data_IF_081934829867
#
_entry.id   IF_081934829867
#
_cell.length_a   1.000
_cell.length_b   1.000
_cell.length_c   1.000
_cell.angle_alpha   90.00
_cell.angle_beta   90.00
_cell.angle_gamma   90.00
#
_symmetry.space_group_name_H-M   'P 1'
#
loop_
_entity.id
_entity.type
_entity.pdbx_description
1 polymer ?
#
# COMPACT_ATOMS: atom_id res chain seq x y z
N UNK A 1 7.46 5.09 5.00
CA UNK A 1 6.54 4.71 5.54
C UNK A 1 6.11 5.58 6.71
N UNK A 2 5.11 5.99 6.99
CA UNK A 2 4.86 6.93 7.94
C UNK A 2 3.71 6.58 8.86
N UNK A 3 3.77 7.49 10.33
CA UNK A 3 2.43 7.32 11.07
C UNK A 3 1.34 8.05 11.05
N UNK A 4 0.76 8.26 11.89
CA UNK A 4 -0.83 9.39 11.66
C UNK A 4 -0.43 10.75 11.85
N UNK A 5 1.29 10.78 12.62
CA UNK A 5 1.78 12.07 12.69
C UNK A 5 2.54 12.59 11.55
N UNK A 6 2.19 11.63 10.06
CA UNK A 6 3.17 11.95 9.14
C UNK A 6 4.59 11.99 9.50
N UNK A 7 5.25 11.58 10.68
CA UNK A 7 6.52 11.44 11.02
C UNK A 7 6.76 10.06 9.68
N UNK A 8 8.38 10.30 9.15
CA UNK A 8 8.68 9.05 8.46
C UNK A 8 9.46 8.27 9.29
N UNK A 9 8.81 6.92 9.67
CA UNK A 9 9.43 5.74 10.11
C UNK A 9 10.59 5.17 9.34
N UNK A 10 10.50 5.00 8.07
CA UNK A 10 11.33 4.59 7.27
C UNK A 10 10.97 5.08 5.64
N UNK A 11 12.89 4.95 5.40
CA UNK A 11 13.37 5.36 4.14
C UNK A 11 13.69 4.64 3.22
N UNK A 12 13.80 4.25 2.40
CA UNK A 12 14.69 3.05 2.04
C UNK A 12 16.10 3.85 1.13
N UNK A 13 17.17 3.14 0.76
CA UNK A 13 17.69 3.67 -0.17
C UNK A 13 17.60 4.46 -0.91
N UNK A 14 18.01 5.51 -1.83
CA UNK A 14 17.92 5.66 -3.42
C UNK A 14 18.49 4.93 -4.13
N UNK A 15 17.22 4.54 -5.14
CA UNK A 15 17.40 3.73 -5.96
C UNK A 15 17.11 4.35 -7.79
N UNK A 16 17.31 3.51 -8.62
CA UNK A 16 17.05 3.81 -9.81
C UNK A 16 15.70 3.95 -10.25
N UNK A 17 15.35 5.07 -10.65
CA UNK A 17 13.94 5.34 -10.87
C UNK A 17 13.52 4.70 -11.94
N UNK A 18 13.91 3.47 -12.49
CA UNK A 18 13.12 2.31 -13.08
C UNK A 18 12.29 1.13 -12.35
N UNK A 19 12.92 1.19 -10.84
CA UNK A 19 12.44 -0.15 -9.89
C UNK A 19 11.16 0.66 -9.47
N UNK A 20 9.93 -0.18 -9.57
CA UNK A 20 8.76 -0.39 -9.05
C UNK A 20 9.00 -0.06 -7.50
N UNK A 21 7.97 0.61 -7.17
CA UNK A 21 7.82 0.75 -5.31
C UNK A 21 7.68 -0.51 -4.55
N UNK A 22 7.04 -1.31 -5.30
CA UNK A 22 6.70 -2.98 -4.66
C UNK A 22 8.31 -3.44 -4.64
N UNK A 23 8.88 -3.50 -5.47
CA UNK A 23 10.01 -4.42 -5.83
C UNK A 23 11.13 -3.82 -5.04
N UNK A 24 11.05 -2.44 -4.21
CA UNK A 24 11.71 -1.78 -3.44
C UNK A 24 11.25 -2.42 -1.82
N UNK A 25 9.85 -2.48 -1.50
CA UNK A 25 9.54 -3.17 -0.66
C UNK A 25 9.88 -4.54 -0.69
N UNK A 26 10.09 -5.32 -1.47
CA UNK A 26 10.67 -6.48 -0.97
C UNK A 26 12.15 -6.68 -1.05
N UNK A 27 12.62 -5.58 -1.51
CA UNK A 27 14.32 -6.07 -1.53
C UNK A 27 14.78 -5.61 0.02
N UNK A 28 13.65 -4.48 0.37
CA UNK A 28 14.43 -3.87 1.78
C UNK A 28 13.29 -4.69 2.46
N UNK A 29 12.89 -6.03 2.65
CA UNK A 29 11.95 -6.68 3.68
C UNK A 29 11.55 -6.17 4.18
N UNK A 30 10.34 -4.94 4.26
CA UNK A 30 9.95 -4.21 5.30
C UNK A 30 8.64 -4.84 5.98
N UNK A 31 7.74 -5.29 5.12
CA UNK A 31 6.72 -6.26 4.94
C UNK A 31 6.75 -7.36 5.80
N UNK A 32 7.97 -7.89 6.32
CA UNK A 32 8.24 -8.66 7.30
C UNK A 32 8.64 -7.98 8.47
N UNK A 33 8.93 -6.77 8.84
CA UNK A 33 8.93 -6.32 10.12
C UNK A 33 8.23 -5.61 10.93
N UNK A 34 6.76 -5.31 9.90
CA UNK A 34 5.19 -4.92 10.24
C UNK A 34 4.64 -6.38 11.12
N UNK A 35 4.05 -5.74 12.30
CA UNK A 35 3.69 -6.57 12.96
C UNK A 35 1.71 -6.87 12.32
N UNK A 36 1.72 -8.28 12.27
CA UNK A 36 -0.15 -9.21 11.47
C UNK A 36 -1.18 -7.53 12.27
N UNK A 37 -0.97 -6.81 13.42
CA UNK A 37 -1.98 -6.07 13.92
C UNK A 37 -2.22 -5.05 13.27
N UNK A 38 -1.31 -4.37 12.72
CA UNK A 38 -0.76 -2.94 12.22
C UNK A 38 -1.28 -3.05 11.06
N UNK A 39 -1.88 -1.75 10.67
CA UNK A 39 -3.24 -1.61 9.66
C UNK A 39 -1.90 -0.98 8.73
N UNK A 40 -1.82 -1.74 7.44
CA UNK A 40 -0.76 -1.29 6.39
C UNK A 40 -1.81 -0.02 5.61
N UNK A 41 -2.41 1.02 5.37
CA UNK A 41 -3.01 1.47 4.13
C UNK A 41 -1.64 1.70 2.99
N UNK A 42 -1.96 1.26 1.61
CA UNK A 42 -0.88 1.19 0.71
C UNK A 42 -1.85 1.69 -0.37
N UNK A 43 -1.33 2.20 -1.32
CA UNK A 43 -1.28 2.81 -2.94
C UNK A 43 -1.49 1.65 -3.85
N UNK A 44 -1.92 1.92 -4.47
CA UNK A 44 -2.40 0.74 -6.29
C UNK A 44 -0.99 0.55 -6.47
N UNK A 45 0.03 1.35 -6.12
CA UNK A 45 1.17 0.67 -7.34
C UNK A 45 1.77 -0.24 -6.03
N UNK A 46 1.47 -0.49 -5.04
CA UNK A 46 2.07 -1.96 -4.07
C UNK A 46 0.99 -3.33 -4.93
N UNK A 47 0.28 -3.44 -5.63
CA UNK A 47 -0.36 -4.15 -6.37
C UNK A 47 0.53 -5.58 -6.69
N UNK A 48 0.06 -6.57 -5.66
CA UNK A 48 0.63 -7.86 -5.53
C UNK A 48 1.77 -8.20 -4.15
N UNK A 49 1.99 -6.94 -3.41
CA UNK A 49 2.14 -7.40 -1.76
C UNK A 49 1.96 -7.84 -1.09
N UNK A 50 0.42 -8.36 -1.67
CA UNK A 50 -0.30 -9.67 -0.74
C UNK A 50 0.41 -11.18 -0.93
N UNK A 51 1.34 -10.96 -1.71
CA UNK A 51 2.47 -12.33 -2.18
C UNK A 51 3.77 -12.89 -1.23
N UNK A 52 4.09 -11.58 -0.91
CA UNK A 52 5.48 -11.43 0.16
C UNK A 52 4.91 -11.18 1.23
N UNK A 53 3.99 -10.75 1.74
CA UNK A 53 3.53 -10.85 3.11
C UNK A 53 2.09 -11.37 3.48
N UNK A 54 1.46 -12.44 3.72
CA UNK A 54 0.33 -13.35 4.21
C UNK A 54 -0.01 -12.59 5.28
N UNK A 55 0.54 -12.24 6.10
CA UNK A 55 0.23 -11.67 7.34
C UNK A 55 0.02 -10.22 7.50
N UNK A 56 0.48 -9.67 6.71
CA UNK A 56 -0.30 -8.39 6.54
C UNK A 56 -1.49 -7.96 6.30
N UNK A 57 -2.11 -6.85 7.38
CA UNK A 57 -3.16 -6.19 7.45
C UNK A 57 -3.37 -4.97 6.09
N UNK A 58 -3.66 -5.61 5.01
CA UNK A 58 -3.11 -4.35 4.09
C UNK A 58 -5.09 -3.84 3.72
N UNK A 59 -4.88 -2.36 3.20
CA UNK A 59 -5.94 -1.63 3.44
C UNK A 59 -5.50 -0.76 2.11
N UNK A 60 -5.87 -1.17 0.87
CA UNK A 60 -6.17 -0.55 -0.62
C UNK A 60 -6.95 0.06 -1.47
N UNK A 61 -7.00 0.82 -2.56
CA UNK A 61 -8.25 1.52 -3.24
C UNK A 61 -8.08 -0.17 -4.02
N UNK A 62 -9.36 -0.55 -4.93
CA UNK A 62 -9.56 -1.58 -5.92
C UNK A 62 -9.13 -0.73 -6.91
N UNK A 63 -8.12 -1.28 -7.76
CA UNK A 63 -8.10 -0.84 -9.03
C UNK A 63 -9.08 -0.91 -9.89
N UNK A 64 -9.44 -0.32 -11.23
CA UNK A 64 -10.37 -0.47 -12.27
C UNK A 64 -9.78 -1.57 -13.46
N UNK A 65 -10.53 -2.59 -13.23
CA UNK A 65 -10.27 -3.80 -14.10
C UNK A 65 -10.67 -3.51 -15.54
N UNK A 66 -9.45 -4.02 -16.30
CA UNK A 66 -9.49 -3.70 -18.20
C UNK A 66 -10.86 -3.98 -18.23
N UNK A 67 -11.18 -3.43 -19.57
CA UNK A 67 -12.56 -2.43 -19.72
C UNK A 67 -13.70 -2.70 -18.82
N UNK A 68 -14.11 -2.88 -17.63
CA UNK A 68 -14.83 -2.54 -16.89
C UNK A 68 -14.88 -1.50 -15.55
N UNK A 69 -15.91 -0.70 -14.87
CA UNK A 69 -16.01 0.23 -13.83
C UNK A 69 -15.93 -0.46 -12.58
N UNK A 70 -15.72 0.78 -11.94
CA UNK A 70 -15.90 0.42 -10.29
C UNK A 70 -17.17 0.24 -10.39
N UNK A 71 -17.90 -0.56 -9.32
CA UNK A 71 -19.35 -0.34 -8.70
C UNK A 71 -19.37 1.05 -7.53
N UNK A 72 -20.15 1.44 -7.50
CA UNK A 72 -20.60 2.60 -6.82
C UNK A 72 -20.42 2.33 -5.25
N UNK A 73 -20.10 0.66 -4.98
CA UNK A 73 -19.60 0.79 -3.61
C UNK A 73 -18.14 0.59 -3.47
N UNK A 74 -17.62 -0.06 -4.55
CA UNK A 74 -15.95 0.21 -4.93
C UNK A 74 -15.51 1.72 -4.86
N UNK A 75 -15.95 2.10 -5.18
CA UNK A 75 -15.61 3.85 -5.54
C UNK A 75 -15.85 5.15 -3.94
N UNK A 76 -16.63 4.17 -3.15
CA UNK A 76 -16.79 4.57 -2.26
C UNK A 76 -16.15 4.54 -1.23
N UNK A 77 -16.02 2.70 -1.27
CA UNK A 77 -14.52 2.22 -0.49
C UNK A 77 -13.19 2.89 -0.52
N UNK A 78 -13.17 3.18 -1.72
CA UNK A 78 -11.67 3.76 -2.17
C UNK A 78 -11.41 5.35 -1.71
N UNK A 79 -12.77 6.11 -1.88
CA UNK A 79 -12.77 7.34 -1.14
C UNK A 79 -12.71 7.22 0.00
N UNK A 80 -13.17 6.99 0.92
CA UNK A 80 -12.66 6.50 2.58
C UNK A 80 -11.59 6.02 2.80
N UNK A 81 -10.66 5.17 1.74
CA UNK A 81 -9.62 4.50 2.04
C UNK A 81 -8.57 5.94 1.68
N UNK A 82 -8.75 7.16 0.71
CA UNK A 82 -8.23 7.65 0.43
C UNK A 82 -8.03 9.53 1.61
N UNK A 83 -9.22 9.35 2.11
CA UNK A 83 -9.51 10.17 3.47
C UNK A 83 -8.20 9.58 4.39
N UNK A 84 -8.42 8.09 4.36
CA UNK A 84 -7.57 7.79 5.85
C UNK A 84 -5.84 7.86 5.77
N UNK A 85 -5.77 7.71 4.44
CA UNK A 85 -4.12 8.11 4.08
C UNK A 85 -3.99 9.65 3.69
N UNK A 86 -4.82 10.54 4.15
CA UNK A 86 -4.94 12.10 4.31
C UNK A 86 -4.86 12.66 5.54
N UNK A 87 -5.60 11.89 5.85
CA UNK A 87 -6.12 12.50 7.99
C UNK A 87 -4.40 12.67 8.30
#
# INVERSE_FOLDING_TARGET
>A
MTNKDKAILFLSNTISGKTHDLKVAENTMITSAIPKDVACVLDSGFEGIERTSKKLNIIKPKKKPKKKELTTAQKTKNTRISKKESS
#
